data_IF_661638327498
#
_entry.id   IF_661638327498
#
_cell.length_a   1.000
_cell.length_b   1.000
_cell.length_c   1.000
_cell.angle_alpha   90.00
_cell.angle_beta   90.00
_cell.angle_gamma   90.00
#
_symmetry.space_group_name_H-M   'P 1'
#
loop_
_entity.id
_entity.type
_entity.pdbx_description
1 polymer ?
#
# COMPACT_ATOMS: atom_id res chain seq x y z
N UNK A 1 -11.81 -11.35 5.25
CA UNK A 1 -12.14 -12.02 3.49
C UNK A 1 -11.24 -11.59 2.70
N UNK A 2 -10.83 -10.11 2.81
CA UNK A 2 -9.85 -9.48 1.40
C UNK A 2 -8.59 -9.82 1.77
N UNK A 3 -8.11 -10.77 3.07
CA UNK A 3 -6.78 -11.45 3.24
C UNK A 3 -6.92 -12.83 2.63
N UNK A 4 -8.13 -13.28 3.17
CA UNK A 4 -8.03 -14.81 2.04
C UNK A 4 -7.74 -15.06 0.60
N UNK A 5 -8.94 -13.27 0.49
CA UNK A 5 -8.81 -13.71 -1.18
C UNK A 5 -7.05 -13.12 -1.87
N UNK A 6 -6.72 -12.42 -1.21
CA UNK A 6 -4.93 -12.69 -1.08
C UNK A 6 -4.13 -13.67 -1.34
N UNK A 7 -4.21 -14.22 0.08
CA UNK A 7 -3.55 -15.75 0.04
C UNK A 7 -3.69 -16.96 -1.28
N UNK A 8 -5.09 -16.50 -1.62
CA UNK A 8 -5.97 -17.69 -2.32
C UNK A 8 -4.90 -17.04 -3.65
N UNK A 9 -5.25 -15.83 -4.12
CA UNK A 9 -4.21 -15.26 -5.05
C UNK A 9 -2.78 -15.81 -5.38
N UNK A 10 -2.06 -16.02 -4.28
CA UNK A 10 -0.80 -16.27 -4.11
C UNK A 10 -0.55 -17.55 -4.21
N UNK A 11 -1.43 -18.47 -3.88
CA UNK A 11 -1.20 -19.81 -3.80
C UNK A 11 -1.69 -20.14 -5.66
N UNK A 12 -2.37 -19.35 -6.30
CA UNK A 12 -2.85 -19.56 -7.40
C UNK A 12 -4.09 -20.18 -8.01
N UNK A 13 -4.85 -20.00 -6.62
CA UNK A 13 -6.12 -20.00 -6.74
C UNK A 13 -6.81 -18.19 -7.02
N UNK A 14 -6.98 -18.35 -9.09
CA UNK A 14 -7.44 -16.92 -8.83
C UNK A 14 -8.71 -16.94 -8.75
N UNK A 15 -9.08 -17.94 -9.12
CA UNK A 15 -11.00 -18.14 -8.81
C UNK A 15 -11.35 -17.84 -7.75
N UNK A 16 -11.21 -18.76 -6.72
CA UNK A 16 -11.45 -18.55 -5.19
C UNK A 16 -11.18 -17.23 -4.58
N UNK A 17 -9.86 -16.49 -5.32
CA UNK A 17 -9.50 -15.39 -4.72
C UNK A 17 -10.36 -13.95 -5.25
N UNK A 18 -10.87 -14.11 -6.60
CA UNK A 18 -12.02 -13.28 -6.85
C UNK A 18 -13.32 -13.23 -6.10
N UNK A 19 -13.51 -14.58 -5.84
CA UNK A 19 -15.20 -14.92 -5.30
C UNK A 19 -14.93 -14.53 -3.83
N UNK A 20 -13.79 -14.50 -3.18
CA UNK A 20 -13.98 -13.92 -1.81
C UNK A 20 -13.52 -12.13 -1.69
N UNK A 21 -13.01 -12.09 -2.86
CA UNK A 21 -12.82 -10.37 -2.80
C UNK A 21 -14.39 -9.58 -3.39
N UNK A 22 -15.17 -10.68 -4.12
CA UNK A 22 -16.85 -10.45 -4.31
C UNK A 22 -17.19 -9.99 -3.16
N UNK A 23 -17.67 -11.20 -2.80
CA UNK A 23 -18.02 -11.48 -0.54
C UNK A 23 -18.02 -10.53 0.06
N UNK A 24 -16.11 -10.15 -0.41
CA UNK A 24 -15.96 -8.77 0.98
C UNK A 24 -16.38 -7.46 0.52
N UNK A 25 -16.29 -7.14 -0.94
CA UNK A 25 -17.11 -5.68 -1.23
C UNK A 25 -18.40 -5.93 -1.35
N UNK A 26 -19.39 -7.05 -1.56
CA UNK A 26 -20.74 -7.09 -0.68
C UNK A 26 -20.78 -7.04 0.96
N UNK A 27 -20.22 -7.32 1.39
CA UNK A 27 -19.95 -7.30 3.13
C UNK A 27 -20.09 -5.78 3.06
N UNK A 28 -18.74 -5.30 2.43
CA UNK A 28 -18.85 -3.54 2.97
C UNK A 28 -19.53 -2.82 2.31
N UNK A 29 -20.67 -2.65 1.37
CA UNK A 29 -21.97 -2.39 0.75
C UNK A 29 -22.77 -2.41 2.00
N UNK A 30 -22.90 -3.66 2.54
CA UNK A 30 -24.01 -3.81 3.16
C UNK A 30 -23.81 -3.31 4.52
N UNK A 31 -22.51 -3.34 5.28
CA UNK A 31 -21.71 -2.55 6.44
C UNK A 31 -22.08 -0.63 6.34
N UNK A 32 -21.99 -0.28 5.34
CA UNK A 32 -22.30 1.02 5.10
C UNK A 32 -23.78 1.30 4.68
N UNK A 33 -24.60 0.61 4.49
CA UNK A 33 -26.04 0.82 4.23
C UNK A 33 -26.40 0.94 2.81
N UNK A 34 -25.44 0.51 1.98
CA UNK A 34 -25.93 1.17 0.57
C UNK A 34 -26.85 1.10 -0.12
N UNK A 35 -27.06 1.72 -1.20
CA UNK A 35 -28.64 1.46 -2.22
C UNK A 35 -28.33 -0.25 -2.33
N UNK A 36 -29.37 -0.87 -2.69
CA UNK A 36 -28.96 -2.30 -3.03
C UNK A 36 -28.89 -1.76 -4.74
N UNK A 37 -29.70 -1.38 -5.40
CA UNK A 37 -29.32 -0.83 -7.06
C UNK A 37 -27.75 -0.28 -7.04
N UNK A 38 -27.56 0.59 -6.45
CA UNK A 38 -25.97 0.78 -6.83
C UNK A 38 -25.25 -0.44 -6.48
N UNK A 39 -25.18 -1.09 -5.65
CA UNK A 39 -24.34 -2.09 -4.74
C UNK A 39 -24.58 -3.49 -5.86
N UNK A 40 -25.60 -3.30 -6.70
CA UNK A 40 -25.68 -4.76 -8.09
C UNK A 40 -25.36 -4.17 -9.27
N UNK A 41 -25.09 -2.95 -9.51
CA UNK A 41 -24.23 -2.53 -10.76
C UNK A 41 -22.43 -2.65 -10.13
N UNK A 42 -22.49 -2.48 -9.18
CA UNK A 42 -21.02 -2.17 -8.93
C UNK A 42 -20.47 -3.52 -8.61
N UNK A 43 -21.35 -4.21 -8.44
CA UNK A 43 -20.26 -6.06 -8.24
C UNK A 43 -20.49 -6.67 -9.71
N UNK A 44 -21.78 -6.03 -10.67
CA UNK A 44 -20.82 -6.38 -12.42
C UNK A 44 -19.95 -5.44 -12.76
N UNK A 45 -19.78 -4.91 -12.00
CA UNK A 45 -18.55 -3.58 -12.65
C UNK A 45 -17.10 -4.30 -13.08
N UNK A 46 -16.64 -4.56 -14.65
CA UNK A 46 -15.60 -5.32 -14.60
C UNK A 46 -14.08 -4.34 -14.78
N UNK A 47 -14.30 -2.95 -14.65
CA UNK A 47 -12.88 -2.36 -14.19
C UNK A 47 -12.78 -2.72 -13.20
N UNK A 48 -13.36 -3.34 -11.76
CA UNK A 48 -12.98 -3.24 -10.17
C UNK A 48 -12.69 -4.84 -10.39
N UNK A 49 -14.02 -6.00 -10.39
CA UNK A 49 -14.28 -6.85 -10.30
C UNK A 49 -14.01 -7.74 -12.12
N UNK A 50 -13.49 -8.10 -12.60
CA UNK A 50 -13.20 -8.49 -14.13
C UNK A 50 -13.82 -10.40 -13.85
N UNK A 51 -14.23 -10.89 -14.67
CA UNK A 51 -14.55 -12.43 -14.23
C UNK A 51 -13.09 -12.71 -14.74
N UNK A 52 -12.33 -12.10 -16.02
CA UNK A 52 -11.23 -12.72 -16.67
C UNK A 52 -9.44 -11.84 -16.12
N UNK A 53 -8.79 -12.29 -16.13
CA UNK A 53 -7.58 -11.46 -16.09
C UNK A 53 -7.75 -10.58 -14.55
N UNK A 54 -8.51 -11.30 -13.65
CA UNK A 54 -8.61 -10.95 -12.13
C UNK A 54 -6.86 -10.74 -11.87
N UNK A 55 -6.56 -9.82 -10.85
CA UNK A 55 -5.23 -9.64 -11.20
C UNK A 55 -5.24 -9.20 -9.11
N UNK A 56 -3.84 -8.93 -8.71
CA UNK A 56 -3.41 -8.59 -6.84
C UNK A 56 -3.87 -7.38 -7.37
N UNK A 57 -3.58 -6.62 -8.07
CA UNK A 57 -4.08 -4.59 -8.39
C UNK A 57 -5.98 -4.73 -7.88
N UNK A 58 -6.52 -5.66 -8.58
CA UNK A 58 -8.12 -5.73 -8.07
C UNK A 58 -8.38 -5.66 -6.95
N UNK A 59 -7.59 -6.70 -6.15
CA UNK A 59 -7.93 -7.36 -4.86
C UNK A 59 -7.33 -5.97 -3.50
N UNK A 60 -6.11 -5.51 -4.29
CA UNK A 60 -5.41 -4.28 -3.24
C UNK A 60 -6.57 -2.83 -3.43
N UNK A 61 -6.65 -2.58 -4.47
CA UNK A 61 -8.02 -1.45 -4.49
C UNK A 61 -9.10 -1.89 -3.92
N UNK A 62 -10.22 -3.26 -3.88
CA UNK A 62 -11.08 -3.09 -3.01
C UNK A 62 -10.87 -3.08 -1.85
N UNK A 63 -9.39 -3.76 -1.03
CA UNK A 63 -9.07 -3.16 0.42
C UNK A 63 -8.85 -2.10 0.39
N UNK A 64 -8.22 -1.09 -0.80
CA UNK A 64 -8.59 0.30 0.07
C UNK A 64 -9.71 0.87 0.19
N UNK A 65 -10.55 0.30 -0.49
CA UNK A 65 -11.82 0.99 -0.46
C UNK A 65 -12.65 0.80 1.00
N UNK A 66 -12.77 -1.00 1.20
CA UNK A 66 -13.39 -1.55 2.27
C UNK A 66 -12.57 -1.28 3.68
N UNK A 67 -11.91 -1.01 3.78
CA UNK A 67 -10.69 -0.54 5.13
C UNK A 67 -11.34 0.97 4.88
N UNK A 68 -11.43 1.56 4.29
CA UNK A 68 -11.86 3.37 4.48
C UNK A 68 -11.50 3.97 6.05
N UNK A 69 -10.79 4.42 6.51
CA UNK A 69 -10.90 5.29 8.12
C UNK A 69 -9.93 3.97 8.79
N UNK A 70 -9.32 2.93 8.32
CA UNK A 70 -8.79 1.58 8.90
C UNK A 70 -7.08 2.29 8.59
N UNK A 71 -6.11 2.04 9.59
CA UNK A 71 -4.80 2.26 9.24
C UNK A 71 -4.17 1.49 8.55
N UNK A 72 -4.67 0.11 8.54
CA UNK A 72 -4.02 -0.87 7.66
C UNK A 72 -3.66 -0.68 6.12
N UNK A 73 -4.75 0.29 5.77
CA UNK A 73 -4.36 1.04 4.40
C UNK A 73 -3.04 1.22 4.69
N UNK A 74 -2.65 1.74 5.31
CA UNK A 74 -0.91 2.70 4.91
C UNK A 74 -0.35 1.38 5.38
N UNK A 75 -0.51 0.87 6.21
CA UNK A 75 0.21 -0.79 5.56
C UNK A 75 0.31 -1.48 4.62
N UNK A 76 -0.62 -1.84 4.03
CA UNK A 76 -1.37 -2.87 2.68
C UNK A 76 -0.12 -1.73 1.70
N UNK A 77 -0.51 -0.57 1.44
CA UNK A 77 0.18 0.38 0.80
C UNK A 77 2.01 0.24 0.83
N UNK A 78 2.40 0.59 2.24
CA UNK A 78 4.22 0.26 2.06
C UNK A 78 4.23 -1.11 2.10
N UNK A 79 3.68 -2.33 2.19
CA UNK A 79 3.87 -3.91 1.94
C UNK A 79 4.01 -3.88 0.43
N UNK A 80 3.25 -2.95 -0.29
CA UNK A 80 3.35 -3.28 -1.44
C UNK A 80 4.41 -1.70 -2.01
N UNK A 81 4.84 -1.37 -1.58
CA UNK A 81 6.12 -0.38 -2.21
C UNK A 81 5.49 0.64 -2.85
N UNK A 82 3.92 1.46 -2.25
CA UNK A 82 3.70 2.10 -3.20
C UNK A 82 3.08 1.71 -4.76
N UNK A 83 3.37 0.52 -4.97
CA UNK A 83 3.80 0.32 -6.33
C UNK A 83 2.87 1.21 -7.20
N UNK A 84 3.36 1.74 -8.05
CA UNK A 84 2.75 3.03 -9.41
C UNK A 84 3.25 2.97 -10.77
N UNK A 85 2.35 4.00 -11.36
CA UNK A 85 2.92 4.02 -12.73
C UNK A 85 4.89 4.73 -12.27
N UNK A 86 4.95 5.49 -11.66
CA UNK A 86 6.02 6.21 -11.95
C UNK A 86 7.03 6.13 -11.24
N UNK A 87 6.81 4.87 -10.18
CA UNK A 87 7.49 4.35 -9.21
C UNK A 87 8.49 3.02 -10.18
N UNK A 88 7.48 2.92 -11.30
CA UNK A 88 7.56 1.24 -11.89
C UNK A 88 7.84 -0.20 -10.97
N UNK A 89 7.52 -0.49 -9.78
CA UNK A 89 7.31 -1.24 -9.06
C UNK A 89 6.07 -1.95 -9.35
N UNK A 90 5.99 -3.22 -9.08
CA UNK A 90 5.13 -4.27 -9.78
C UNK A 90 5.19 -5.83 -9.01
N UNK A 91 3.70 -5.93 -8.92
CA UNK A 91 3.82 -7.49 -8.50
C UNK A 91 2.89 -8.41 -8.99
N UNK A 92 3.68 -9.56 -9.40
CA UNK A 92 2.90 -10.13 -10.55
C UNK A 92 3.04 -10.20 -12.05
N UNK A 93 3.63 -9.08 -12.13
CA UNK A 93 3.72 -8.43 -13.43
C UNK A 93 2.54 -7.55 -13.19
N UNK A 94 2.28 -6.76 -11.97
CA UNK A 94 1.11 -5.78 -12.00
C UNK A 94 1.30 -4.33 -11.46
N UNK A 95 1.15 -3.64 -11.52
CA UNK A 95 0.83 -1.98 -11.19
C UNK A 95 -0.01 -1.89 -9.67
N UNK A 96 -0.09 -2.14 -9.12
CA UNK A 96 -1.11 -2.73 -7.99
C UNK A 96 -2.10 -0.87 -7.69
N UNK A 97 -1.56 0.46 -7.74
CA UNK A 97 -2.21 1.54 -7.73
C UNK A 97 -1.75 2.29 -8.82
N UNK A 98 -2.24 2.12 -10.42
CA UNK A 98 -2.39 2.99 -11.04
C UNK A 98 -2.59 4.24 -10.85
N UNK A 99 -2.02 5.45 -11.33
CA UNK A 99 -2.27 6.57 -11.07
C UNK A 99 -1.77 7.73 -9.78
N UNK A 100 -1.45 6.37 -8.58
CA UNK A 100 -0.93 7.64 -7.53
C UNK A 100 0.12 7.78 -7.21
N UNK A 101 -0.15 8.82 -7.08
CA UNK A 101 1.08 10.41 -6.74
C UNK A 101 0.78 10.24 -5.50
N UNK A 102 2.56 11.05 -5.32
CA UNK A 102 3.04 11.31 -4.07
C UNK A 102 2.67 12.24 -3.79
N UNK A 103 1.33 12.82 -2.19
CA UNK A 103 1.13 14.15 -2.10
C UNK A 103 2.67 15.55 -2.44
N UNK A 104 2.28 16.56 -2.85
CA UNK A 104 2.51 17.73 -3.47
C UNK A 104 3.25 18.70 -2.44
N UNK A 105 2.53 18.94 -1.07
CA UNK A 105 2.86 19.64 -0.01
C UNK A 105 3.96 18.52 0.97
N UNK A 106 4.91 18.03 0.44
CA UNK A 106 6.14 17.70 1.07
C UNK A 106 7.08 18.64 1.67
N UNK A 107 7.87 18.67 2.25
CA UNK A 107 9.00 19.44 2.97
C UNK A 107 10.01 19.31 1.90
N UNK A 108 10.33 20.40 0.54
CA UNK A 108 11.14 20.18 -0.38
C UNK A 108 12.69 19.62 0.10
N UNK A 109 13.33 20.24 1.28
CA UNK A 109 14.60 20.12 1.97
C UNK A 109 14.70 18.67 1.94
N UNK A 110 13.93 17.47 2.40
CA UNK A 110 13.93 16.25 2.67
C UNK A 110 12.84 15.56 1.78
N UNK A 111 12.37 15.78 0.91
CA UNK A 111 11.40 14.61 0.07
C UNK A 111 11.67 15.35 -1.64
N UNK A 112 12.35 16.27 -1.85
CA UNK A 112 13.15 16.96 -3.13
C UNK A 112 14.77 16.83 -3.30
N UNK A 113 15.50 15.84 -2.88
CA UNK A 113 16.57 15.83 -3.35
C UNK A 113 17.02 14.60 -3.58
N UNK A 114 16.34 13.48 -3.89
CA UNK A 114 16.70 12.40 -4.36
C UNK A 114 16.61 12.17 -5.51
N UNK A 115 17.42 11.86 -6.68
CA UNK A 115 17.49 11.62 -8.11
C UNK A 115 17.89 10.37 -8.59
N UNK A 116 16.74 10.56 -9.65
CA UNK A 116 17.52 8.75 -10.35
C UNK A 116 18.57 8.94 -11.40
N UNK A 117 19.30 8.15 -11.92
CA UNK A 117 20.51 8.02 -12.71
C UNK A 117 20.29 9.13 -13.47
N UNK A 118 18.70 8.97 -14.40
CA UNK A 118 18.32 10.09 -15.19
C UNK A 118 18.18 11.58 -14.98
N UNK A 119 18.04 12.22 -13.66
CA UNK A 119 18.33 13.40 -13.42
C UNK A 119 16.97 13.68 -13.20
N UNK A 120 16.11 12.83 -13.04
CA UNK A 120 14.20 12.93 -12.82
C UNK A 120 14.40 12.67 -11.50
N UNK A 121 13.65 13.23 -10.59
CA UNK A 121 13.36 13.33 -9.28
C UNK A 121 12.82 11.90 -8.81
N UNK A 122 13.37 11.36 -8.11
CA UNK A 122 13.10 9.79 -7.49
C UNK A 122 11.74 10.08 -6.56
N UNK A 123 10.93 9.31 -6.80
CA UNK A 123 9.64 9.01 -6.32
C UNK A 123 9.70 8.65 -5.07
N UNK A 124 10.67 9.13 -4.40
CA UNK A 124 10.09 8.34 -2.13
C UNK A 124 9.21 9.28 -1.67
N UNK A 125 8.38 7.85 -1.03
CA UNK A 125 7.77 7.68 -0.15
C UNK A 125 7.87 7.46 1.17
N UNK A 126 7.47 8.02 1.96
CA UNK A 126 6.85 7.89 3.53
C UNK A 126 6.72 6.38 3.94
N UNK A 127 8.00 5.72 4.93
CA UNK A 127 7.78 4.66 5.24
C UNK A 127 7.61 4.40 6.73
N UNK A 128 7.66 4.89 7.42
CA UNK A 128 7.77 5.28 8.88
C UNK A 128 7.31 6.60 9.30
N UNK A 129 6.52 6.45 10.95
CA UNK A 129 6.52 7.86 11.40
C UNK A 129 8.00 7.88 12.37
N UNK A 130 8.16 9.16 12.70
CA UNK A 130 9.20 9.50 13.73
C UNK A 130 8.81 9.15 15.14
N UNK A 131 9.48 8.15 15.88
CA UNK A 131 9.68 8.01 17.06
C UNK A 131 9.44 9.67 17.82
N UNK A 132 9.11 9.76 19.16
CA UNK A 132 8.46 10.40 19.84
C UNK A 132 9.56 11.57 20.55
N UNK A 133 9.92 12.94 19.69
CA UNK A 133 11.36 13.58 19.83
C UNK A 133 11.33 14.49 20.80
N UNK A 134 10.46 14.54 21.84
CA UNK A 134 10.23 15.26 23.05
C UNK A 134 11.15 14.17 24.75
N UNK A 135 10.71 13.07 24.26
CA UNK A 135 11.07 12.14 24.99
C UNK A 135 12.36 10.90 24.81
N UNK A 136 12.15 10.08 23.75
CA UNK A 136 13.56 9.52 22.63
C UNK A 136 14.70 10.25 22.78
N UNK A 137 14.79 11.19 22.25
CA UNK A 137 15.65 11.91 21.97
C UNK A 137 16.83 12.67 23.40
N UNK A 138 15.86 12.25 24.72
CA UNK A 138 16.56 12.63 25.73
C UNK A 138 16.75 11.41 26.63
N UNK A 139 15.93 10.47 26.80
CA UNK A 139 16.17 9.70 27.37
C UNK A 139 16.99 7.97 26.69
N UNK A 140 16.57 7.85 25.19
CA UNK A 140 17.24 6.82 24.41
C UNK A 140 18.04 7.44 23.15
N UNK A 141 19.08 8.59 23.70
CA UNK A 141 19.66 8.70 22.24
C UNK A 141 20.80 7.53 21.78
N UNK A 142 21.32 7.23 22.66
CA UNK A 142 22.29 5.86 22.00
C UNK A 142 21.57 5.12 21.13
N UNK A 143 20.63 4.92 21.72
CA UNK A 143 19.27 3.82 20.86
C UNK A 143 19.22 4.51 19.58
N UNK A 144 19.06 5.62 19.41
CA UNK A 144 18.31 6.37 18.55
C UNK A 144 19.74 6.56 17.32
N UNK A 145 21.02 6.88 17.71
CA UNK A 145 22.18 7.65 17.05
C UNK A 145 22.48 5.64 16.61
N UNK A 146 22.45 4.31 17.11
CA UNK A 146 22.41 3.31 16.39
C UNK A 146 21.79 2.69 15.63
N UNK A 147 20.41 3.01 15.58
CA UNK A 147 19.54 3.17 14.56
C UNK A 147 19.95 4.42 13.19
N UNK A 148 20.78 5.24 13.49
CA UNK A 148 20.57 6.19 12.64
C UNK A 148 19.33 6.97 12.23
N UNK A 149 18.80 6.96 13.22
CA UNK A 149 17.33 7.63 13.36
C UNK A 149 17.46 9.10 13.99
N UNK A 150 18.67 8.85 14.74
CA UNK A 150 19.10 10.46 15.83
C UNK A 150 18.50 11.57 14.91
N UNK A 151 18.22 12.34 14.77
CA UNK A 151 17.62 13.69 14.00
C UNK A 151 17.98 14.09 12.72
N UNK A 152 17.50 13.11 11.98
CA UNK A 152 17.29 12.38 10.90
C UNK A 152 16.30 12.20 9.85
N UNK A 153 16.13 12.81 8.92
CA UNK A 153 14.70 12.80 7.91
C UNK A 153 14.84 12.09 7.16
N UNK A 154 15.96 11.10 7.09
CA UNK A 154 16.25 9.57 5.93
C UNK A 154 15.53 9.06 6.65
N UNK A 155 15.10 8.57 7.99
CA UNK A 155 14.72 7.79 8.69
C UNK A 155 12.89 7.57 8.61
N UNK A 156 12.34 8.56 8.04
CA UNK A 156 11.25 8.51 7.54
C UNK A 156 10.96 7.94 6.19
N UNK A 157 12.05 7.75 5.60
CA UNK A 157 11.71 6.70 3.84
C UNK A 157 12.78 5.45 4.36
N UNK A 158 13.07 4.98 5.07
CA UNK A 158 13.36 3.72 5.49
C UNK A 158 12.37 2.68 5.64
N UNK A 159 12.17 1.53 4.84
CA UNK A 159 11.09 0.65 4.83
C UNK A 159 10.61 -0.03 6.27
N UNK A 160 9.82 0.03 6.69
CA UNK A 160 9.75 -1.27 7.97
C UNK A 160 10.45 -2.70 7.28
N UNK A 161 10.79 -3.56 8.48
CA UNK A 161 11.21 -4.47 8.40
C UNK A 161 10.24 -5.61 7.78
N UNK A 162 8.98 -5.65 7.83
CA UNK A 162 7.98 -6.44 6.97
C UNK A 162 7.29 -6.03 5.73
N UNK A 163 8.21 -4.82 5.31
CA UNK A 163 8.03 -4.04 4.04
C UNK A 163 8.85 -4.54 3.00
N UNK A 164 10.00 -4.81 3.05
CA UNK A 164 11.32 -5.23 2.45
C UNK A 164 10.89 -6.52 1.49
N UNK A 165 10.51 -6.26 0.49
CA UNK A 165 10.79 -7.58 -0.55
C UNK A 165 11.54 -7.74 -1.29
N UNK A 166 12.97 -8.30 -0.53
CA UNK A 166 13.63 -8.67 -1.43
C UNK A 166 13.95 -9.93 -2.02
N UNK A 167 13.22 -10.59 -1.86
CA UNK A 167 12.53 -11.71 -3.28
C UNK A 167 13.12 -12.97 -1.83
N UNK A 168 13.62 -12.89 -0.62
CA UNK A 168 14.00 -13.69 0.14
C UNK A 168 12.80 -14.69 0.71
N UNK A 169 11.72 -14.20 0.74
CA UNK A 169 10.42 -14.76 1.30
C UNK A 169 9.30 -15.13 0.53
N UNK A 170 10.11 -16.00 -0.82
CA UNK A 170 9.12 -16.83 -1.76
C UNK A 170 9.27 -18.55 -0.83
#
# INVERSE_FOLDING_TARGET
MLIKAEALYWKGDKTGSREWTVKAVEKSFERFNCNPKYTGNYLKDVAYLPETDFNIGHIMRQKYVCMYLQPEIWTDMRRYNYSNDKNGITYDGITIYPTLKRPYNLYEPYWCIDYNPDGTLADVWIQRLNYDPETEEKYNRAELERLGAYKNPEWLKKPMIWAINNGSHK
#
